data_IF_212363800567
#
_entry.id   IF_212363800567
#
_cell.length_a   1.000
_cell.length_b   1.000
_cell.length_c   1.000
_cell.angle_alpha   90.00
_cell.angle_beta   90.00
_cell.angle_gamma   90.00
#
_symmetry.space_group_name_H-M   'P 1'
#
loop_
_entity.id
_entity.type
_entity.pdbx_description
1 polymer ?
#
# COMPACT_ATOMS: atom_id res chain seq x y z
N UNK A 1 -5.68 -74.54 -7.10
CA UNK A 1 -5.32 -73.07 -5.83
C UNK A 1 -5.22 -72.28 -6.28
N UNK A 2 -6.11 -71.15 -6.42
CA UNK A 2 -5.87 -69.78 -6.91
C UNK A 2 -6.51 -69.20 -5.75
N UNK A 3 -5.81 -68.45 -5.13
CA UNK A 3 -6.42 -67.49 -4.01
C UNK A 3 -6.99 -66.10 -4.95
N UNK A 4 -8.11 -65.79 -5.34
CA UNK A 4 -8.92 -64.26 -5.62
C UNK A 4 -9.24 -63.58 -4.23
N UNK A 5 -8.36 -62.45 -3.75
CA UNK A 5 -8.41 -61.09 -3.07
C UNK A 5 -9.37 -60.62 -3.23
N UNK A 6 -10.34 -60.60 -2.88
CA UNK A 6 -11.53 -58.80 -3.20
C UNK A 6 -11.11 -58.22 -2.25
N UNK A 7 -10.63 -56.92 -3.02
CA UNK A 7 -10.27 -55.83 -2.25
C UNK A 7 -11.68 -55.41 -1.59
N UNK A 8 -12.01 -54.91 -0.35
CA UNK A 8 -13.37 -54.17 -0.15
C UNK A 8 -12.72 -52.45 0.10
N UNK A 9 -13.78 -51.75 -1.02
CA UNK A 9 -13.71 -50.53 -0.73
C UNK A 9 -14.62 -49.57 -0.10
N UNK A 10 -13.62 -49.54 1.63
CA UNK A 10 -14.79 -49.13 2.61
C UNK A 10 -14.90 -47.30 2.56
N UNK A 11 -16.44 -47.40 2.06
CA UNK A 11 -17.10 -45.73 1.50
C UNK A 11 -16.41 -45.20 2.89
N UNK A 12 -16.26 -44.37 3.30
CA UNK A 12 -15.88 -43.40 4.77
C UNK A 12 -17.03 -42.24 4.10
N UNK A 13 -18.06 -42.13 4.71
CA UNK A 13 -18.85 -41.04 4.41
C UNK A 13 -18.55 -40.02 5.64
N UNK A 14 -18.44 -38.99 5.84
CA UNK A 14 -18.27 -37.70 6.53
C UNK A 14 -18.78 -36.73 6.09
N UNK A 15 -20.23 -36.94 7.30
CA UNK A 15 -20.87 -35.72 7.13
C UNK A 15 -20.77 -34.67 7.97
N UNK A 16 -21.28 -33.45 7.62
CA UNK A 16 -21.38 -32.05 8.39
C UNK A 16 -20.13 -31.62 8.80
N UNK A 17 -19.84 -30.25 8.68
CA UNK A 17 -20.18 -28.72 9.45
C UNK A 17 -20.32 -27.87 8.51
N UNK A 18 -21.48 -27.33 8.69
CA UNK A 18 -22.11 -26.41 8.21
C UNK A 18 -21.39 -25.58 8.64
N UNK A 19 -20.14 -24.75 7.51
CA UNK A 19 -19.70 -23.60 7.50
C UNK A 19 -20.29 -22.16 7.93
N UNK A 20 -21.11 -21.50 8.75
CA UNK A 20 -21.37 -20.62 8.70
C UNK A 20 -20.60 -19.27 8.08
N UNK A 21 -20.84 -18.84 6.34
CA UNK A 21 -20.08 -18.46 6.33
C UNK A 21 -20.65 -17.20 6.64
N UNK A 22 -19.64 -16.59 8.04
CA UNK A 22 -19.84 -15.17 8.17
C UNK A 22 -19.43 -14.01 6.67
N UNK A 23 -20.15 -13.20 6.17
CA UNK A 23 -19.44 -12.72 5.40
C UNK A 23 -19.29 -11.40 6.14
N UNK A 24 -18.44 -11.06 6.45
CA UNK A 24 -17.92 -9.71 7.17
C UNK A 24 -17.90 -9.13 5.60
N UNK A 25 -18.72 -8.00 5.34
CA UNK A 25 -18.70 -7.08 4.31
C UNK A 25 -17.37 -5.94 5.25
N UNK A 26 -16.64 -6.17 4.78
CA UNK A 26 -15.29 -4.99 5.22
C UNK A 26 -15.70 -3.75 4.13
N UNK A 27 -16.95 -2.86 4.67
CA UNK A 27 -17.01 -2.22 4.02
C UNK A 27 -15.61 -0.75 4.04
N UNK A 28 -14.96 -0.98 2.91
CA UNK A 28 -13.83 -0.10 3.01
C UNK A 28 -13.87 1.19 2.23
N UNK A 29 -14.47 2.13 3.71
CA UNK A 29 -15.31 3.07 3.66
C UNK A 29 -13.72 4.33 4.15
N UNK A 30 -12.83 4.52 2.91
CA UNK A 30 -11.73 5.78 2.85
C UNK A 30 -12.37 6.65 2.93
N UNK A 31 -12.58 7.47 3.45
CA UNK A 31 -13.25 8.95 3.70
C UNK A 31 -11.91 10.09 2.42
N UNK A 32 -12.41 10.10 1.34
CA UNK A 32 -11.77 10.71 0.33
C UNK A 32 -11.02 12.32 0.72
N UNK A 33 -10.87 12.59 1.77
CA UNK A 33 -10.57 13.58 2.14
C UNK A 33 -8.97 13.48 1.90
N UNK A 34 -8.30 13.59 1.10
CA UNK A 34 -6.88 13.79 0.71
C UNK A 34 -6.52 14.95 1.00
N UNK A 35 -5.59 15.06 2.17
CA UNK A 35 -4.88 16.42 2.91
C UNK A 35 -3.78 16.79 1.67
N UNK A 36 -4.17 17.76 0.85
CA UNK A 36 -3.16 18.44 -0.16
C UNK A 36 -2.24 19.70 1.22
N UNK A 37 -1.31 19.38 0.74
CA UNK A 37 -0.46 20.62 1.72
C UNK A 37 -0.64 20.50 2.96
N UNK A 38 -0.63 19.43 3.64
CA UNK A 38 -1.57 19.91 5.28
C UNK A 38 0.28 20.08 6.43
N UNK A 39 -0.18 21.35 7.08
CA UNK A 39 0.63 21.18 8.35
C UNK A 39 1.23 19.96 8.86
N UNK A 40 1.97 19.48 9.86
CA UNK A 40 2.22 18.54 10.42
C UNK A 40 0.77 17.95 11.52
N UNK A 41 0.55 19.68 12.30
CA UNK A 41 -0.78 19.67 12.80
C UNK A 41 -2.35 18.53 11.84
N UNK A 42 -2.69 19.22 11.01
CA UNK A 42 -3.22 18.67 9.97
C UNK A 42 -3.24 17.32 9.70
N UNK A 43 -2.41 16.90 9.72
CA UNK A 43 -2.47 15.18 9.55
C UNK A 43 -2.68 14.73 11.03
N UNK A 44 -2.17 15.38 11.79
CA UNK A 44 -2.59 14.53 13.14
C UNK A 44 -4.22 14.29 13.28
N UNK A 45 -4.58 15.73 13.41
CA UNK A 45 -6.02 16.27 13.12
C UNK A 45 -6.66 15.59 12.53
N UNK A 46 -6.14 14.99 11.02
CA UNK A 46 -7.31 13.74 10.11
C UNK A 46 -6.81 12.29 10.72
N UNK A 47 -5.62 12.17 11.29
CA UNK A 47 -5.64 10.62 11.95
C UNK A 47 -6.08 10.47 12.92
N UNK A 48 -6.44 11.31 14.05
CA UNK A 48 -6.87 11.26 14.96
C UNK A 48 -8.38 11.32 14.82
N UNK A 49 -9.18 11.97 13.61
CA UNK A 49 -10.76 12.00 12.98
C UNK A 49 -10.93 10.52 13.02
N UNK A 50 -9.70 9.81 11.97
CA UNK A 50 -9.93 8.25 11.25
C UNK A 50 -9.78 7.77 12.49
N UNK A 51 -9.10 7.37 13.51
CA UNK A 51 -9.02 6.96 14.99
C UNK A 51 -10.40 6.91 15.21
N UNK A 52 -11.06 8.17 15.97
CA UNK A 52 -12.72 8.53 16.54
C UNK A 52 -13.47 7.69 15.81
N UNK A 53 -13.84 7.72 14.44
CA UNK A 53 -14.42 6.96 13.38
C UNK A 53 -14.43 5.59 12.98
N UNK A 54 -12.84 5.51 13.16
CA UNK A 54 -12.42 3.84 13.38
C UNK A 54 -13.55 3.31 14.90
N UNK A 55 -13.27 4.01 16.11
CA UNK A 55 -13.26 3.12 17.26
C UNK A 55 -14.75 3.36 17.38
N UNK A 56 -16.09 4.64 16.73
CA UNK A 56 -17.37 4.55 16.61
C UNK A 56 -18.01 3.94 16.21
N UNK A 57 -17.44 3.74 14.67
CA UNK A 57 -18.20 2.90 13.50
C UNK A 57 -17.57 1.66 13.16
N UNK A 58 -16.72 0.85 14.56
CA UNK A 58 -16.42 -0.33 14.84
C UNK A 58 -15.76 -1.26 12.99
N UNK A 59 -14.90 0.37 12.24
CA UNK A 59 -14.50 0.11 11.37
C UNK A 59 -13.27 0.33 10.84
N UNK A 60 -12.49 -0.18 10.18
CA UNK A 60 -11.22 -0.31 9.41
C UNK A 60 -10.89 1.07 8.96
N UNK A 61 -9.79 1.83 9.13
CA UNK A 61 -9.68 3.13 8.16
C UNK A 61 -7.84 3.06 8.03
N UNK A 62 -7.97 4.02 6.88
CA UNK A 62 -6.59 3.86 6.66
C UNK A 62 -5.66 5.15 6.52
N UNK A 63 -4.73 5.70 6.49
CA UNK A 63 -4.34 6.77 6.20
C UNK A 63 -3.55 6.48 4.89
N UNK A 64 -3.29 7.42 4.35
CA UNK A 64 -2.15 7.47 3.12
C UNK A 64 -0.80 7.53 3.25
N UNK A 65 -0.08 7.25 2.80
CA UNK A 65 1.71 7.06 2.93
C UNK A 65 2.03 8.32 2.67
N UNK A 66 2.42 8.10 4.04
CA UNK A 66 3.35 9.36 5.21
C UNK A 66 5.16 9.28 5.05
N UNK A 67 5.54 10.54 5.17
CA UNK A 67 6.83 10.75 5.61
C UNK A 67 7.41 10.31 6.98
N UNK A 68 8.68 9.52 6.65
CA UNK A 68 8.88 9.28 8.54
C UNK A 68 8.99 10.07 9.51
N UNK A 69 9.00 11.41 9.20
CA UNK A 69 9.70 12.57 10.20
C UNK A 69 7.74 12.25 11.11
N UNK A 70 6.83 12.26 10.28
CA UNK A 70 5.32 12.29 10.34
C UNK A 70 4.50 11.51 11.11
N UNK A 71 5.15 9.66 10.41
CA UNK A 71 5.10 8.43 11.01
C UNK A 71 5.66 8.33 12.25
N UNK A 72 6.67 8.65 12.57
CA UNK A 72 7.03 8.17 13.84
C UNK A 72 6.47 9.15 15.26
N UNK A 73 5.68 10.24 14.85
CA UNK A 73 5.10 10.64 15.89
C UNK A 73 3.61 10.28 15.94
N UNK A 74 3.09 10.09 15.10
CA UNK A 74 1.59 9.06 14.64
C UNK A 74 2.14 8.07 15.73
N UNK A 75 3.08 6.97 15.77
CA UNK A 75 3.33 6.20 16.53
C UNK A 75 3.51 6.43 17.78
N UNK A 76 4.44 7.64 18.11
CA UNK A 76 4.29 7.99 19.44
C UNK A 76 2.84 7.97 20.51
N UNK A 77 2.04 8.92 19.58
CA UNK A 77 0.90 9.46 19.92
C UNK A 77 0.01 8.33 20.33
N UNK A 78 0.19 7.06 19.24
CA UNK A 78 -0.89 6.25 19.07
C UNK A 78 -0.58 4.62 20.36
N UNK A 79 0.60 4.91 20.22
CA UNK A 79 0.96 3.79 21.62
C UNK A 79 0.40 3.60 22.41
N UNK A 80 -0.13 4.46 23.37
CA UNK A 80 -0.49 4.08 24.68
C UNK A 80 -2.33 4.21 24.15
N UNK A 81 -2.86 4.32 23.04
CA UNK A 81 -4.16 3.99 23.23
C UNK A 81 -4.85 2.87 23.27
N UNK A 82 -5.85 2.19 23.80
CA UNK A 82 -6.41 1.08 24.20
C UNK A 82 -7.69 0.97 23.44
N UNK A 83 -8.28 2.02 22.99
CA UNK A 83 -9.55 2.12 22.07
C UNK A 83 -9.45 1.75 20.41
N UNK A 84 -8.56 1.98 19.85
CA UNK A 84 -8.14 1.92 18.73
C UNK A 84 -7.04 0.97 18.26
N UNK A 85 -6.47 0.05 17.65
CA UNK A 85 -4.99 -0.48 16.74
C UNK A 85 -5.05 0.04 16.15
N UNK A 86 -4.04 0.70 16.10
CA UNK A 86 -3.19 1.53 15.60
C UNK A 86 -1.55 0.78 14.71
N UNK A 87 -2.30 -0.02 13.46
CA UNK A 87 -1.03 -0.98 12.73
C UNK A 87 -0.03 -0.06 11.25
N UNK A 88 1.17 0.19 11.91
CA UNK A 88 2.07 0.91 10.82
C UNK A 88 2.19 0.04 9.62
N UNK A 89 2.16 -0.03 8.62
CA UNK A 89 2.35 -0.86 7.64
C UNK A 89 3.16 0.05 6.66
N UNK A 90 4.11 -1.12 5.71
CA UNK A 90 5.31 -0.43 4.50
C UNK A 90 5.14 -0.77 3.28
N UNK A 91 4.11 -2.29 3.21
CA UNK A 91 4.07 -3.20 2.07
C UNK A 91 5.26 -3.91 0.93
N UNK A 92 6.23 -4.00 2.77
CA UNK A 92 6.69 -5.70 2.07
C UNK A 92 7.50 -5.76 3.23
N UNK A 93 7.12 -6.32 4.49
CA UNK A 93 7.76 -6.40 5.24
C UNK A 93 8.32 -7.99 5.36
N UNK A 94 9.55 -8.06 5.63
CA UNK A 94 10.06 -8.77 6.52
C UNK A 94 9.36 -10.02 7.07
N UNK A 95 9.10 -10.79 7.16
CA UNK A 95 9.24 -11.96 8.20
C UNK A 95 10.48 -12.56 8.45
N UNK A 96 11.14 -11.45 9.24
CA UNK A 96 12.60 -12.17 10.02
C UNK A 96 12.06 -12.32 10.97
N UNK A 97 12.33 -13.92 11.10
CA UNK A 97 11.94 -14.41 12.53
C UNK A 97 12.80 -13.62 13.35
N UNK A 98 13.53 -13.07 13.60
CA UNK A 98 14.22 -12.19 14.64
C UNK A 98 13.24 -11.23 15.18
N UNK A 99 13.50 -11.15 16.40
CA UNK A 99 12.56 -10.25 17.26
C UNK A 99 13.39 -8.28 17.38
N UNK A 100 14.13 -8.49 16.48
CA UNK A 100 14.60 -7.22 16.56
C UNK A 100 13.57 -5.70 15.76
N UNK A 101 12.37 -5.55 16.47
CA UNK A 101 10.97 -4.87 16.00
C UNK A 101 11.65 -3.16 16.12
N UNK A 102 12.69 -3.14 16.11
CA UNK A 102 12.96 -1.82 15.85
C UNK A 102 14.20 -1.11 15.09
N UNK A 103 14.56 -2.21 13.69
CA UNK A 103 15.83 -1.52 13.28
C UNK A 103 15.19 -1.50 11.70
N UNK A 104 14.55 -1.04 11.66
CA UNK A 104 14.26 -0.70 10.16
C UNK A 104 15.70 -0.13 9.57
N UNK A 105 16.26 -0.74 8.51
CA UNK A 105 17.44 -0.87 7.82
C UNK A 105 17.47 0.38 7.32
N UNK A 106 18.28 0.98 6.88
CA UNK A 106 18.46 2.57 6.18
C UNK A 106 18.52 2.67 4.97
N UNK A 107 17.28 2.81 4.29
CA UNK A 107 16.40 2.58 3.29
C UNK A 107 15.10 1.55 3.04
N UNK A 108 14.67 1.32 3.91
CA UNK A 108 13.58 0.55 3.89
C UNK A 108 12.36 1.14 4.67
N UNK A 109 10.90 1.20 4.44
CA UNK A 109 10.08 1.47 5.26
C UNK A 109 10.18 3.52 5.18
N UNK A 110 10.50 4.14 4.69
CA UNK A 110 10.78 6.01 4.68
C UNK A 110 9.44 6.17 5.05
N UNK A 111 8.05 5.90 3.37
CA UNK A 111 6.83 5.90 4.03
C UNK A 111 5.91 5.19 4.39
N UNK A 112 5.34 5.23 4.94
CA UNK A 112 4.65 3.99 5.39
C UNK A 112 3.12 4.61 5.86
N UNK A 113 2.29 4.07 5.94
CA UNK A 113 0.63 4.11 5.93
C UNK A 113 0.44 3.65 7.26
N UNK A 114 -0.84 3.63 8.41
CA UNK A 114 -0.97 3.66 9.31
C UNK A 114 -2.59 2.61 8.82
N UNK A 115 -2.86 1.60 9.44
CA UNK A 115 -3.98 1.08 8.90
C UNK A 115 -4.71 1.06 10.84
N UNK A 116 -6.16 2.35 10.49
CA UNK A 116 -6.45 2.01 12.04
C UNK A 116 -7.63 1.09 12.62
N UNK A 117 -7.88 0.18 13.61
CA UNK A 117 -9.37 -0.14 13.65
C UNK A 117 -9.48 -0.25 14.74
N UNK A 118 -10.68 -0.36 14.86
CA UNK A 118 -10.88 -0.82 16.64
C UNK A 118 -10.40 -1.81 17.33
N UNK A 119 -10.27 -1.49 18.49
CA UNK A 119 -9.60 -2.60 19.21
C UNK A 119 -9.71 -3.91 18.88
N UNK A 120 -11.25 -4.54 19.11
CA UNK A 120 -11.75 -6.16 19.33
C UNK A 120 -11.53 -6.52 17.80
N UNK A 121 -11.25 -5.65 16.99
CA UNK A 121 -11.22 -6.63 15.43
C UNK A 121 -10.36 -7.56 15.12
N UNK A 122 -9.43 -7.84 15.72
CA UNK A 122 -8.82 -8.94 15.85
C UNK A 122 -7.64 -8.48 14.28
N UNK A 123 -7.41 -7.61 13.84
CA UNK A 123 -6.56 -7.27 12.85
C UNK A 123 -5.17 -7.59 13.48
N UNK A 124 -4.42 -7.95 12.68
CA UNK A 124 -2.88 -8.49 13.15
C UNK A 124 -2.04 -7.62 11.38
N UNK A 125 -0.34 -7.46 12.22
CA UNK A 125 0.08 -6.68 11.24
C UNK A 125 0.41 -7.48 9.73
N UNK A 126 0.03 -8.60 9.21
CA UNK A 126 0.21 -9.27 8.74
C UNK A 126 -1.29 -9.67 7.61
N UNK A 127 -2.56 -9.38 7.94
CA UNK A 127 -3.33 -9.27 7.07
C UNK A 127 -3.81 -7.56 7.11
N UNK A 128 -3.33 -6.77 7.49
CA UNK A 128 -3.32 -5.31 7.55
C UNK A 128 -2.25 -4.93 6.36
N UNK A 129 -1.08 -5.31 6.19
CA UNK A 129 -0.03 -5.46 5.16
C UNK A 129 -0.80 -5.88 3.94
N UNK A 130 -1.16 -7.03 3.68
CA UNK A 130 -1.84 -7.56 2.52
C UNK A 130 -3.05 -7.04 1.90
N UNK A 131 -3.51 -6.38 3.27
CA UNK A 131 -5.01 -5.68 2.23
C UNK A 131 -4.95 -4.62 2.19
N UNK A 132 -3.39 -3.73 2.42
CA UNK A 132 -3.59 -2.32 2.50
C UNK A 132 -2.64 -2.20 1.64
N UNK A 133 -1.44 -2.84 1.57
CA UNK A 133 -0.31 -2.55 0.53
C UNK A 133 -0.27 -3.32 -0.94
N UNK A 134 0.24 -3.23 -1.83
CA UNK A 134 0.49 -3.89 -3.26
C UNK A 134 1.32 -3.57 -3.41
N UNK A 135 2.65 -4.55 -3.70
CA UNK A 135 4.34 -3.97 -4.38
C UNK A 135 3.57 -4.63 -5.51
N UNK A 136 4.12 -3.72 -6.04
CA UNK A 136 4.42 -4.00 -7.72
C UNK A 136 5.94 -3.76 -8.64
N UNK A 137 5.82 -5.19 -9.33
CA UNK A 137 7.32 -5.27 -9.80
C UNK A 137 7.20 -4.43 -11.30
N UNK A 138 8.34 -3.53 -11.69
CA UNK A 138 8.55 -3.52 -13.28
C UNK A 138 9.75 -3.66 -13.71
N UNK A 139 9.92 -4.31 -14.91
CA UNK A 139 10.95 -5.25 -15.18
C UNK A 139 11.14 -4.61 -16.88
N UNK A 140 12.59 -4.61 -17.14
CA UNK A 140 13.11 -4.14 -18.61
C UNK A 140 12.65 -2.36 -18.76
N UNK A 141 12.38 -1.68 -17.89
CA UNK A 141 12.74 -0.09 -17.77
C UNK A 141 14.23 -0.12 -17.93
N UNK A 142 14.67 1.15 -18.63
CA UNK A 142 15.69 1.88 -18.59
C UNK A 142 15.92 3.08 -17.35
N UNK A 143 15.95 3.01 -16.32
CA UNK A 143 16.37 3.94 -15.33
C UNK A 143 16.71 5.51 -15.38
N UNK A 144 17.58 4.59 -16.17
CA UNK A 144 18.55 6.11 -16.47
C UNK A 144 18.16 7.39 -17.41
N UNK A 145 16.89 6.60 -18.23
CA UNK A 145 16.71 7.42 -19.40
C UNK A 145 15.45 7.78 -19.17
N UNK A 146 14.34 7.02 -18.18
CA UNK A 146 12.91 7.27 -18.32
C UNK A 146 12.87 8.51 -17.24
N UNK A 147 11.41 9.11 -17.51
CA UNK A 147 11.18 9.59 -16.71
C UNK A 147 11.17 9.29 -14.92
N UNK A 148 11.60 10.07 -13.62
CA UNK A 148 11.89 9.49 -12.49
C UNK A 148 9.92 8.89 -12.40
N UNK A 149 9.94 7.76 -11.40
CA UNK A 149 8.58 7.16 -10.98
C UNK A 149 8.04 8.30 -10.73
N UNK A 150 8.37 8.97 -9.54
CA UNK A 150 7.09 10.18 -9.27
C UNK A 150 6.06 10.80 -10.22
N UNK A 151 6.99 10.96 -11.18
CA UNK A 151 6.54 11.84 -12.38
C UNK A 151 5.93 11.12 -13.35
N UNK A 152 6.33 10.23 -13.64
CA UNK A 152 5.35 9.17 -14.35
C UNK A 152 3.98 8.57 -13.86
N UNK A 153 4.10 8.48 -12.66
CA UNK A 153 2.78 8.07 -11.83
C UNK A 153 1.95 9.05 -11.59
N UNK A 154 2.73 10.52 -11.43
CA UNK A 154 1.66 11.92 -11.18
C UNK A 154 1.15 11.94 -13.05
N UNK A 155 2.04 11.70 -14.32
CA UNK A 155 1.52 11.61 -15.55
C UNK A 155 0.08 10.37 -15.76
N UNK A 156 0.30 9.67 -15.25
CA UNK A 156 -0.95 8.73 -15.16
C UNK A 156 -2.02 9.13 -14.03
N UNK A 157 -1.75 10.17 -13.23
CA UNK A 157 -2.84 10.78 -12.53
C UNK A 157 -2.90 9.96 -11.01
N UNK A 158 -2.06 9.05 -10.97
CA UNK A 158 -1.52 8.37 -9.44
C UNK A 158 -1.29 9.43 -8.69
N UNK A 159 -1.78 9.54 -7.36
CA UNK A 159 -1.20 10.82 -6.42
C UNK A 159 -0.65 9.74 -5.67
N UNK A 160 0.50 10.68 -5.36
CA UNK A 160 2.00 10.22 -4.79
C UNK A 160 1.55 10.02 -2.96
N UNK A 161 0.74 10.32 -2.76
CA UNK A 161 -0.19 9.80 -1.44
C UNK A 161 -0.23 8.32 -1.34
N UNK A 162 -0.69 8.38 -2.08
CA UNK A 162 -1.03 6.64 -3.08
C UNK A 162 -0.15 5.42 -2.96
N UNK A 163 1.16 6.41 -3.10
CA UNK A 163 2.72 5.15 -3.01
C UNK A 163 3.38 5.76 -2.38
N UNK A 164 4.14 4.51 -2.00
CA UNK A 164 5.23 4.44 -0.50
C UNK A 164 6.26 4.28 -1.21
N UNK A 165 6.76 3.51 -0.74
CA UNK A 165 8.64 3.44 -1.22
C UNK A 165 8.55 3.03 -2.82
N UNK A 166 9.79 3.08 -3.41
CA UNK A 166 10.16 3.10 -4.95
C UNK A 166 11.63 2.84 -4.31
N UNK A 167 12.13 1.62 -5.04
CA UNK A 167 13.11 1.24 -4.72
C UNK A 167 13.53 0.31 -6.18
N UNK A 168 14.96 0.93 -6.43
CA UNK A 168 15.83 0.11 -8.10
C UNK A 168 16.56 -0.70 -7.46
N UNK A 169 16.15 -2.17 -8.06
CA UNK A 169 16.89 -3.11 -7.47
C UNK A 169 18.39 -2.87 -8.61
N UNK A 170 17.84 -3.14 -9.70
CA UNK A 170 18.77 -3.08 -11.29
C UNK A 170 18.82 -2.32 -11.91
N UNK A 171 19.84 -1.54 -12.89
CA UNK A 171 19.38 -1.06 -14.01
C UNK A 171 18.24 -1.32 -14.74
N UNK A 172 17.44 -2.44 -14.51
CA UNK A 172 16.63 -2.53 -15.54
C UNK A 172 14.89 -3.34 -14.61
N UNK A 173 14.91 -2.95 -13.03
CA UNK A 173 14.14 -3.52 -12.39
C UNK A 173 13.84 -2.62 -10.99
N UNK A 174 12.16 -1.81 -11.45
CA UNK A 174 11.79 -1.28 -9.81
C UNK A 174 11.03 -2.34 -9.66
N UNK A 175 10.85 -1.47 -7.73
CA UNK A 175 9.66 -1.60 -7.30
C UNK A 175 9.20 -1.18 -6.17
N UNK A 176 7.98 -1.04 -6.56
CA UNK A 176 6.93 0.42 -5.56
C UNK A 176 5.90 -0.17 -5.04
N UNK A 177 5.99 0.71 -3.96
CA UNK A 177 4.49 -0.05 -3.07
C UNK A 177 3.61 1.01 -3.51
N UNK A 178 2.29 0.51 -3.81
CA UNK A 178 0.81 1.62 -4.09
C UNK A 178 -0.25 0.77 -2.90
N UNK A 179 -0.99 1.39 -3.00
CA UNK A 179 -2.53 1.29 -2.68
C UNK A 179 -3.09 0.17 -3.26
N UNK A 180 -3.90 -0.34 -2.80
CA UNK A 180 -4.62 -1.54 -3.59
C UNK A 180 -5.51 -1.08 -5.32
N UNK A 181 -5.76 0.47 -4.35
CA UNK A 181 -6.97 1.15 -5.71
C UNK A 181 -6.23 1.42 -6.43
N UNK A 182 -5.16 1.86 -6.70
CA UNK A 182 -3.98 2.53 -7.76
C UNK A 182 -3.42 1.31 -8.54
N UNK A 183 -3.55 0.22 -8.07
CA UNK A 183 -2.79 -0.87 -9.11
C UNK A 183 -3.05 -1.17 -9.92
N UNK A 184 -4.30 -1.30 -10.50
CA UNK A 184 -5.15 -1.48 -11.60
C UNK A 184 -4.68 -0.54 -13.04
N UNK A 185 -4.44 1.14 -12.21
CA UNK A 185 -4.05 1.80 -13.29
C UNK A 185 -2.78 1.93 -13.51
N UNK A 186 -1.94 2.07 -12.12
CA UNK A 186 -0.53 1.61 -12.43
C UNK A 186 -0.11 0.30 -13.58
N UNK A 187 -0.48 -0.59 -13.30
CA UNK A 187 -0.37 -1.95 -14.58
C UNK A 187 -0.85 -1.60 -15.86
N UNK A 188 -1.75 -0.76 -15.85
CA UNK A 188 -2.28 -0.31 -17.39
C UNK A 188 -1.63 0.47 -18.22
N UNK A 189 -1.33 1.94 -17.32
CA UNK A 189 -0.99 2.83 -17.76
C UNK A 189 0.49 3.17 -17.65
N UNK A 190 1.26 2.70 -16.44
CA UNK A 190 2.69 3.40 -16.33
C UNK A 190 3.69 2.74 -17.69
N UNK A 191 3.30 1.34 -17.86
CA UNK A 191 4.44 1.25 -19.08
C UNK A 191 4.13 1.78 -20.67
N UNK A 192 3.71 2.75 -20.37
CA UNK A 192 3.54 3.62 -21.88
C UNK A 192 4.35 4.87 -21.30
N UNK A 193 4.37 5.12 -19.85
CA UNK A 193 5.11 6.56 -19.99
C UNK A 193 6.59 6.28 -19.53
N UNK A 194 6.85 5.31 -19.08
CA UNK A 194 8.54 4.67 -19.14
C UNK A 194 9.26 4.25 -20.09
N UNK A 195 10.05 4.31 -20.10
CA UNK A 195 11.22 3.84 -21.55
C UNK A 195 11.84 2.47 -21.17
N UNK A 196 11.67 1.91 -22.55
CA UNK A 196 12.59 0.59 -22.33
C UNK A 196 12.01 -0.01 -23.40
N UNK A 197 12.44 -1.42 -23.39
CA UNK A 197 12.46 -2.45 -24.31
C UNK A 197 11.44 -3.49 -23.51
N UNK A 198 9.74 -3.86 -24.18
CA UNK A 198 8.77 -4.83 -23.82
C UNK A 198 8.98 -4.63 -21.87
N UNK A 199 8.89 -3.31 -21.62
CA UNK A 199 8.12 -3.36 -19.70
C UNK A 199 6.83 -4.01 -19.72
N UNK A 200 7.48 -4.54 -18.70
CA UNK A 200 6.47 -5.62 -18.02
C UNK A 200 5.80 -5.27 -16.61
N UNK A 201 4.54 -4.76 -16.15
CA UNK A 201 4.55 -4.67 -14.66
C UNK A 201 4.08 -6.21 -14.30
N UNK A 202 4.05 -6.44 -13.20
CA UNK A 202 3.59 -7.16 -12.14
C UNK A 202 2.96 -6.68 -11.24
N UNK A 203 2.01 -7.48 -10.53
CA UNK A 203 1.69 -7.78 -9.05
C UNK A 203 2.65 -8.91 -8.13
N UNK A 204 3.45 -7.93 -7.10
CA UNK A 204 4.19 -9.40 -6.71
C UNK A 204 3.30 -10.07 -5.55
N UNK A 205 3.22 -11.31 -5.49
CA UNK A 205 2.78 -11.99 -4.41
C UNK A 205 2.89 -11.45 -3.08
N UNK A 206 1.81 -11.19 -2.15
CA UNK A 206 2.24 -11.00 -0.87
C UNK A 206 3.13 -11.75 -0.16
N UNK A 207 3.66 -12.78 -0.18
CA UNK A 207 5.12 -13.29 0.44
C UNK A 207 6.11 -13.12 -0.30
N UNK A 208 6.25 -12.48 -1.28
CA UNK A 208 7.40 -11.85 -2.45
C UNK A 208 8.03 -10.34 -1.39
N UNK A 209 9.54 -10.51 -0.96
CA UNK A 209 9.55 -9.26 -0.46
C UNK A 209 10.11 -8.01 -1.26
N UNK A 210 9.90 -7.04 -1.13
CA UNK A 210 10.90 -5.71 -1.70
C UNK A 210 11.82 -5.92 -1.46
N UNK A 211 12.99 -6.13 -2.83
CA UNK A 211 14.24 -6.57 -3.24
C UNK A 211 15.14 -4.98 -2.18
N UNK A 212 15.73 -5.65 -2.33
CA UNK A 212 17.00 -4.29 -1.81
C UNK A 212 17.68 -3.52 -2.81
N UNK A 213 17.68 -2.14 -2.40
CA UNK A 213 18.22 -1.31 -3.78
C UNK A 213 18.40 0.05 -3.58
N UNK A 214 18.12 0.99 -4.32
CA UNK A 214 18.62 2.47 -4.01
C UNK A 214 17.23 2.70 -3.78
N UNK A 215 16.77 3.91 -2.89
CA UNK A 215 15.25 4.11 -2.86
C UNK A 215 15.56 5.45 -3.61
N UNK A 216 14.71 5.54 -4.58
CA UNK A 216 13.82 7.14 -5.22
C UNK A 216 13.15 7.97 -4.50
N UNK A 217 14.05 8.99 -4.26
CA UNK A 217 13.46 10.26 -3.45
C UNK A 217 12.10 10.30 -4.58
N UNK A 218 10.58 10.83 -3.21
CA UNK A 218 9.55 10.45 -3.58
C UNK A 218 9.17 12.37 -3.76
N UNK A 219 10.07 12.94 -4.39
CA UNK A 219 9.45 14.44 -4.59
C UNK A 219 9.27 14.92 -6.49
N UNK A 220 8.39 15.23 -6.59
CA UNK A 220 7.97 15.45 -8.23
C UNK A 220 9.32 16.67 -8.87
N UNK A 221 9.35 16.66 -9.75
CA UNK A 221 10.55 17.39 -10.45
C UNK A 221 9.78 18.63 -10.40
N UNK A 222 10.70 19.48 -10.34
CA UNK A 222 10.20 21.22 -10.31
C UNK A 222 9.61 21.58 -11.69
N UNK A 223 9.51 21.04 -13.05
CA UNK A 223 9.32 21.41 -14.22
C UNK A 223 8.16 21.23 -14.38
N UNK A 224 7.62 19.42 -14.06
CA UNK A 224 6.41 18.96 -13.48
C UNK A 224 5.49 19.51 -12.34
N UNK A 225 5.59 19.93 -11.09
CA UNK A 225 5.42 20.93 -10.29
C UNK A 225 4.32 21.74 -11.12
N UNK A 226 5.49 22.79 -11.53
CA UNK A 226 4.75 23.85 -12.27
C UNK A 226 4.14 23.75 -13.75
N UNK A 227 3.89 23.13 -14.38
CA UNK A 227 2.82 22.48 -15.07
C UNK A 227 1.76 22.23 -14.51
N UNK A 228 1.66 21.06 -13.44
CA UNK A 228 0.68 20.68 -12.50
C UNK A 228 -0.24 21.95 -12.34
N UNK A 229 0.44 22.93 -11.37
CA UNK A 229 0.24 24.77 -10.67
C UNK A 229 -0.64 25.27 -12.22
N UNK A 230 0.06 25.21 -13.29
CA UNK A 230 -0.73 25.78 -14.15
C UNK A 230 -1.66 25.20 -14.54
N UNK A 231 -1.79 23.64 -14.88
CA UNK A 231 -3.08 22.98 -15.43
C UNK A 231 -4.09 23.19 -14.23
N UNK A 232 -3.74 23.49 -13.10
CA UNK A 232 -4.63 23.78 -12.01
C UNK A 232 -5.41 25.00 -12.47
N UNK A 233 -4.42 25.96 -12.42
CA UNK A 233 -5.00 27.53 -12.84
C UNK A 233 -5.81 27.44 -13.76
N UNK A 234 -5.37 26.96 -15.01
CA UNK A 234 -6.42 27.00 -16.45
C UNK A 234 -7.40 26.21 -16.26
N UNK A 235 -7.72 24.86 -14.98
CA UNK A 235 -8.61 24.25 -14.64
C UNK A 235 -10.08 25.28 -13.93
N UNK A 236 -9.41 26.28 -13.29
CA UNK A 236 -9.99 27.14 -12.32
C UNK A 236 -10.62 28.22 -13.46
N UNK A 237 -10.38 28.56 -14.14
CA UNK A 237 -10.89 29.59 -15.09
C UNK A 237 -11.93 29.17 -15.90
N UNK A 238 -12.97 28.55 -14.97
CA UNK A 238 -14.80 28.62 -15.92
C UNK A 238 -14.93 29.91 -16.24
N UNK A 239 -14.87 30.74 -17.41
CA UNK A 239 -15.14 32.15 -17.80
C UNK A 239 -16.67 31.43 -18.01
N UNK A 240 -17.30 32.41 -17.10
CA UNK A 240 -19.02 32.91 -16.85
C UNK A 240 -18.84 33.97 -18.39
N UNK A 241 -19.22 33.49 -19.83
CA UNK A 241 -19.47 34.18 -21.14
C UNK A 241 -20.84 34.18 -21.35
#
# INVERSE_FOLDING_TARGET
MSVWSCIAVISIALTDTTSCAFQSTTTVRQSSRTPTATSLHGIMEAVESLAAEAADTWSIQATPFLEPAYASKIEEKFQDRGDVLCLRVFGGRRLSPEPDNNTVKPGEGRRSRFVIAHADLGMDAMTAEEEYCTVVRCENVNVASSNTFPNALASIGVHLDNVGDIVIEDSNTVCFVVTPEVTKQCLRLLSKELVGTGVSLSVVDSHEFMPHGEMQEMKLSRVLERQMERKKLDAGYVQFG
#
